data_IF_879152560640
#
_entry.id   IF_879152560640
#
_cell.length_a   1.000
_cell.length_b   1.000
_cell.length_c   1.000
_cell.angle_alpha   90.00
_cell.angle_beta   90.00
_cell.angle_gamma   90.00
#
_symmetry.space_group_name_H-M   'P 1'
#
loop_
_entity.id
_entity.type
_entity.pdbx_description
1 polymer ?
#
# COMPACT_ATOMS: atom_id res chain seq x y z
N UNK A 1 -4.70 6.75 -17.03
CA UNK A 1 -4.07 6.62 -16.25
C UNK A 1 -4.32 7.01 -15.27
N UNK A 2 -4.65 6.29 -14.56
CA UNK A 2 -5.50 6.51 -13.03
C UNK A 2 -4.23 5.93 -11.91
N UNK A 3 -3.34 6.78 -10.96
CA UNK A 3 -2.35 6.85 -10.18
C UNK A 3 -3.16 6.87 -8.56
N UNK A 4 -3.22 5.56 -7.75
CA UNK A 4 -3.91 5.47 -6.56
C UNK A 4 -2.38 5.98 -5.45
N UNK A 5 -3.03 6.33 -4.64
CA UNK A 5 -2.09 7.29 -3.19
C UNK A 5 -2.77 6.39 -2.11
N UNK A 6 -1.39 5.91 -1.39
CA UNK A 6 -1.72 5.45 -0.11
C UNK A 6 -0.81 6.04 0.92
N UNK A 7 -1.17 6.03 2.14
CA UNK A 7 -0.57 6.75 3.34
C UNK A 7 -1.03 6.09 4.47
N UNK A 8 -0.54 6.44 5.71
CA UNK A 8 -1.05 6.17 7.14
C UNK A 8 -1.58 4.96 7.37
N UNK A 9 -0.89 3.89 6.58
CA UNK A 9 -1.06 2.33 6.70
C UNK A 9 -1.70 2.20 7.84
N UNK A 10 -0.55 2.68 9.06
CA UNK A 10 -0.13 1.65 10.48
C UNK A 10 0.02 0.32 10.63
N UNK A 11 0.42 -0.16 9.83
CA UNK A 11 0.65 -1.95 10.43
C UNK A 11 -0.94 -2.49 9.77
N UNK A 12 -1.59 -1.28 9.61
CA UNK A 12 -3.29 -2.28 8.84
C UNK A 12 -3.56 -2.81 8.02
N UNK A 13 -2.73 -4.01 7.70
CA UNK A 13 -2.96 -4.80 6.32
C UNK A 13 -4.48 -5.09 5.93
N UNK A 14 -5.49 -5.42 6.35
CA UNK A 14 -6.75 -5.39 5.93
C UNK A 14 -7.30 -3.74 5.48
N UNK A 15 -7.28 -2.77 6.43
CA UNK A 15 -7.72 -2.03 5.41
C UNK A 15 -6.34 -1.22 3.98
N UNK A 16 -5.08 -1.80 4.28
CA UNK A 16 -4.43 -1.51 3.18
C UNK A 16 -4.95 -2.48 1.87
N UNK A 17 -5.54 -3.78 2.03
CA UNK A 17 -5.36 -4.68 1.07
C UNK A 17 -7.13 -4.58 0.21
N UNK A 18 -8.29 -3.94 1.38
CA UNK A 18 -9.20 -3.31 0.92
C UNK A 18 -9.05 -2.36 -0.43
N UNK A 19 -8.37 -1.34 0.27
CA UNK A 19 -7.75 0.02 -0.18
C UNK A 19 -7.46 -0.49 -1.59
N UNK A 20 -6.58 -1.21 -1.85
CA UNK A 20 -6.13 -1.46 -2.76
C UNK A 20 -6.85 -2.34 -3.98
N UNK A 21 -7.68 -3.07 -3.35
CA UNK A 21 -8.52 -3.72 -4.12
C UNK A 21 -9.34 -3.10 -4.73
N UNK A 22 -9.58 -1.73 -3.89
CA UNK A 22 -10.72 -0.57 -4.57
C UNK A 22 -10.12 0.02 -5.76
N UNK A 23 -8.62 0.40 -5.68
CA UNK A 23 -7.91 1.00 -6.45
C UNK A 23 -7.70 0.45 -7.88
N UNK A 24 -7.99 -1.07 -7.39
CA UNK A 24 -7.73 -1.87 -8.82
C UNK A 24 -8.82 -1.54 -9.74
N UNK A 25 -9.89 -2.07 -8.93
CA UNK A 25 -11.43 -1.70 -9.46
C UNK A 25 -11.49 -0.50 -10.10
N UNK A 26 -11.56 0.76 -9.63
CA UNK A 26 -11.41 1.94 -10.01
C UNK A 26 -10.60 2.51 -11.19
N UNK A 27 -9.79 1.74 -11.84
CA UNK A 27 -9.02 1.51 -12.75
C UNK A 27 -7.56 1.81 -12.45
N UNK A 28 -7.29 2.29 -11.26
CA UNK A 28 -5.81 2.52 -11.20
C UNK A 28 -5.10 1.32 -11.49
N UNK A 29 -4.17 1.62 -12.19
CA UNK A 29 -2.61 1.02 -13.21
C UNK A 29 -0.97 1.34 -12.62
N UNK A 30 -1.24 2.41 -11.55
CA UNK A 30 0.22 2.83 -11.29
C UNK A 30 -0.24 3.31 -9.17
N UNK A 31 0.73 2.74 -8.73
CA UNK A 31 0.75 2.67 -7.16
C UNK A 31 2.15 3.65 -6.69
N UNK A 32 1.39 4.31 -5.79
CA UNK A 32 2.30 4.84 -4.47
C UNK A 32 2.07 4.81 -3.56
N UNK A 33 2.84 4.58 -2.18
CA UNK A 33 2.76 4.14 -1.10
C UNK A 33 3.63 5.14 -0.58
N UNK A 34 3.35 6.14 0.80
CA UNK A 34 4.23 7.21 0.99
C UNK A 34 4.30 7.58 2.46
N UNK A 35 4.40 5.99 3.22
CA UNK A 35 4.58 6.24 4.43
C UNK A 35 3.88 5.31 5.33
N UNK A 36 4.10 5.62 7.22
CA UNK A 36 3.75 4.64 7.84
C UNK A 36 3.23 3.75 7.60
N UNK A 37 4.07 3.06 7.39
CA UNK A 37 3.71 1.47 7.40
C UNK A 37 3.55 1.02 8.16
N UNK A 38 4.16 1.14 9.62
CA UNK A 38 3.65 -0.15 10.59
C UNK A 38 3.78 1.39 11.36
N UNK A 39 3.49 0.86 12.88
CA UNK A 39 2.53 1.59 14.09
C UNK A 39 2.01 0.94 15.14
N UNK A 40 0.83 1.17 15.34
CA UNK A 40 0.25 0.71 16.23
C UNK A 40 -0.93 -0.43 15.78
N UNK A 41 -1.07 -0.91 14.25
CA UNK A 41 -1.74 -2.22 14.07
C UNK A 41 -1.16 -3.50 14.13
N UNK A 42 -1.51 -4.05 13.75
CA UNK A 42 -1.13 -5.74 14.57
C UNK A 42 -0.23 -6.15 13.41
N UNK A 43 0.04 -5.91 12.19
CA UNK A 43 0.42 -6.69 11.26
C UNK A 43 1.94 -6.00 10.48
N UNK A 44 2.68 -5.03 11.18
CA UNK A 44 3.97 -4.75 10.68
C UNK A 44 4.44 -5.57 9.79
N UNK A 45 5.65 -6.23 10.11
CA UNK A 45 6.33 -7.13 8.68
C UNK A 45 4.98 -7.50 7.44
N UNK A 46 3.79 -8.36 8.04
CA UNK A 46 3.01 -8.08 6.48
C UNK A 46 2.54 -7.15 6.04
N UNK A 47 2.70 -5.88 6.10
CA UNK A 47 2.15 -4.53 5.44
C UNK A 47 3.45 -3.88 4.50
N UNK A 48 4.75 -3.99 5.30
CA UNK A 48 6.49 -3.97 5.15
C UNK A 48 6.59 -5.05 3.69
N UNK A 49 5.98 -6.41 4.04
CA UNK A 49 6.13 -7.45 2.88
C UNK A 49 5.27 -6.77 1.59
N UNK A 50 4.61 -6.90 1.81
CA UNK A 50 3.12 -6.42 0.81
C UNK A 50 3.59 -4.71 -0.19
N UNK A 51 4.60 -3.85 0.56
CA UNK A 51 4.89 -3.02 0.29
C UNK A 51 6.15 -2.93 -0.64
N UNK A 52 7.19 -4.14 -0.35
CA UNK A 52 8.10 -4.53 -0.96
C UNK A 52 7.77 -4.99 -2.38
N UNK A 53 6.79 -5.69 -1.88
CA UNK A 53 6.20 -6.56 -3.73
C UNK A 53 5.56 -5.66 -4.11
N UNK A 54 4.72 -4.78 -3.69
CA UNK A 54 4.90 -3.36 -5.01
C UNK A 54 5.34 -2.92 -5.83
N UNK A 55 6.65 -2.38 -4.74
CA UNK A 55 7.77 -2.12 -4.92
C UNK A 55 8.59 -2.59 -6.67
N UNK A 56 8.55 -4.07 -5.99
CA UNK A 56 8.84 -4.37 -7.45
C UNK A 56 7.83 -5.01 -8.45
N UNK A 57 7.19 -4.45 -8.39
CA UNK A 57 6.12 -4.23 -9.33
C UNK A 57 5.91 -3.27 -10.07
N UNK A 58 6.95 -2.25 -9.87
CA UNK A 58 7.07 -0.66 -9.98
C UNK A 58 6.30 0.06 -9.65
N UNK A 59 5.67 0.01 -8.48
CA UNK A 59 5.22 1.00 -7.38
C UNK A 59 5.92 1.69 -6.58
N UNK A 60 5.97 3.57 -6.67
CA UNK A 60 6.77 4.06 -5.81
C UNK A 60 6.43 3.70 -4.68
N UNK A 61 7.81 3.42 -3.50
CA UNK A 61 7.20 3.34 -1.94
C UNK A 61 8.65 4.40 -1.76
N UNK A 62 7.80 5.29 -0.74
CA UNK A 62 8.20 6.18 -0.24
C UNK A 62 9.26 5.80 1.03
N UNK A 63 10.59 5.97 1.17
CA UNK A 63 11.79 4.90 1.85
C UNK A 63 12.29 6.24 3.30
#
# INVERSE_FOLDING_TARGET
MKLALFSDLHANLHAFDTCLAHARDQGASSFAVLGDLVGYGAYPGAVVDRCMALEQQGAIVLR
#
